data_IF_944952028948
#
_entry.id   IF_944952028948
#
_cell.length_a   1.000
_cell.length_b   1.000
_cell.length_c   1.000
_cell.angle_alpha   90.00
_cell.angle_beta   90.00
_cell.angle_gamma   90.00
#
_symmetry.space_group_name_H-M   'P 1'
#
loop_
_entity.id
_entity.type
_entity.pdbx_description
1 polymer ?
#
# COMPACT_ATOMS: atom_id res chain seq x y z
N UNK A 1 -19.15 -21.32 -15.11
CA UNK A 1 -17.73 -21.15 -14.22
C UNK A 1 -18.15 -20.29 -13.03
N UNK A 2 -17.57 -20.54 -12.38
CA UNK A 2 -17.25 -19.96 -10.97
C UNK A 2 -17.14 -18.08 -11.72
N UNK A 3 -16.54 -17.73 -12.05
CA UNK A 3 -16.16 -16.48 -12.55
C UNK A 3 -17.17 -15.74 -13.13
N UNK A 4 -18.29 -16.48 -13.99
CA UNK A 4 -19.71 -16.10 -14.50
C UNK A 4 -20.59 -15.17 -13.39
N UNK A 5 -20.42 -16.19 -12.68
CA UNK A 5 -21.34 -16.37 -11.51
C UNK A 5 -21.25 -14.88 -10.57
N UNK A 6 -19.66 -14.89 -10.33
CA UNK A 6 -18.66 -13.70 -9.60
C UNK A 6 -19.09 -12.43 -10.43
N UNK A 7 -19.08 -12.58 -11.84
CA UNK A 7 -18.94 -11.47 -12.71
C UNK A 7 -20.56 -10.63 -12.77
N UNK A 8 -21.55 -11.92 -12.70
CA UNK A 8 -23.15 -11.65 -12.57
C UNK A 8 -23.55 -10.75 -11.39
N UNK A 9 -23.11 -11.29 -10.28
CA UNK A 9 -23.27 -10.80 -8.53
C UNK A 9 -22.80 -9.77 -8.57
N UNK A 10 -21.56 -8.83 -9.49
CA UNK A 10 -20.65 -7.88 -9.43
C UNK A 10 -21.88 -7.01 -10.47
N UNK A 11 -22.29 -7.32 -11.82
CA UNK A 11 -22.90 -6.50 -12.29
C UNK A 11 -24.08 -5.94 -11.65
N UNK A 12 -24.63 -7.06 -10.32
CA UNK A 12 -25.54 -6.25 -9.60
C UNK A 12 -25.58 -5.61 -8.11
N UNK A 13 -24.38 -6.13 -7.75
CA UNK A 13 -24.18 -4.96 -6.25
C UNK A 13 -23.48 -3.67 -6.66
N UNK A 14 -23.96 -2.94 -7.34
CA UNK A 14 -23.22 -1.85 -8.08
C UNK A 14 -22.75 -0.93 -7.19
N UNK A 15 -21.81 -0.75 -6.08
CA UNK A 15 -21.59 -0.37 -4.90
C UNK A 15 -20.54 -0.32 -4.51
N UNK A 16 -18.97 -0.96 -4.66
CA UNK A 16 -17.89 -0.30 -3.44
C UNK A 16 -17.00 -1.26 -4.73
N UNK A 17 -16.55 -1.52 -6.03
CA UNK A 17 -15.24 -1.89 -6.67
C UNK A 17 -15.87 -1.55 -8.19
N UNK A 18 -14.46 -1.27 -8.30
CA UNK A 18 -14.43 -1.02 -10.28
C UNK A 18 -14.48 -1.45 -11.02
N UNK A 19 -15.01 -2.03 -12.01
CA UNK A 19 -14.42 -2.83 -13.22
C UNK A 19 -13.38 -3.54 -13.61
N UNK A 20 -12.14 -2.63 -12.92
CA UNK A 20 -11.42 -2.65 -13.38
C UNK A 20 -10.08 -3.07 -12.15
N UNK A 21 -10.84 -3.39 -11.36
CA UNK A 21 -10.40 -3.54 -9.66
C UNK A 21 -10.89 -5.16 -9.87
N UNK A 22 -12.31 -5.24 -10.80
CA UNK A 22 -12.58 -6.65 -10.39
C UNK A 22 -11.96 -7.80 -11.60
N UNK A 23 -11.52 -7.16 -12.78
CA UNK A 23 -10.52 -7.49 -13.53
C UNK A 23 -9.03 -8.08 -13.11
N UNK A 24 -8.65 -6.39 -12.48
CA UNK A 24 -7.03 -6.52 -11.77
C UNK A 24 -6.95 -7.75 -11.01
N UNK A 25 -7.99 -8.19 -10.09
CA UNK A 25 -7.89 -9.19 -9.12
C UNK A 25 -8.58 -10.66 -9.54
N UNK A 26 -9.16 -10.92 -10.68
CA UNK A 26 -9.50 -11.78 -11.69
C UNK A 26 -7.95 -12.14 -12.15
N UNK A 27 -7.56 -11.35 -12.88
CA UNK A 27 -6.08 -12.18 -13.25
C UNK A 27 -5.22 -12.17 -12.60
N UNK A 28 -4.77 -11.47 -11.64
CA UNK A 28 -3.51 -11.61 -10.43
C UNK A 28 -4.23 -12.63 -9.55
N UNK A 29 -5.72 -12.75 -9.08
CA UNK A 29 -6.15 -13.84 -8.06
C UNK A 29 -6.00 -15.29 -8.76
N UNK A 30 -6.13 -15.65 -10.02
CA UNK A 30 -6.05 -16.66 -11.10
C UNK A 30 -4.28 -17.09 -10.89
N UNK A 31 -3.70 -15.91 -11.38
CA UNK A 31 -2.23 -16.57 -11.33
C UNK A 31 -1.71 -16.60 -9.63
N UNK A 32 -1.92 -15.71 -9.14
CA UNK A 32 -2.03 -16.61 -7.24
C UNK A 32 -1.93 -17.76 -6.68
N UNK A 33 -3.14 -17.71 -6.79
CA UNK A 33 -3.61 -19.85 -6.76
C UNK A 33 -3.05 -20.78 -7.93
N UNK A 34 -2.51 -20.48 -9.27
CA UNK A 34 -1.93 -21.53 -9.87
C UNK A 34 -1.39 -22.88 -9.46
N UNK A 35 -0.31 -22.41 -8.62
CA UNK A 35 0.50 -23.33 -7.75
C UNK A 35 -0.44 -24.10 -6.89
N UNK A 36 -1.44 -24.13 -6.42
CA UNK A 36 -2.50 -24.56 -5.45
C UNK A 36 -3.03 -26.33 -6.72
N UNK A 37 -2.63 -27.14 -6.28
CA UNK A 37 -2.99 -28.26 -7.10
C UNK A 37 -4.26 -28.71 -6.63
N UNK A 38 -4.42 -28.56 -5.57
CA UNK A 38 -6.29 -28.82 -4.79
C UNK A 38 -6.87 -28.42 -5.27
N UNK A 39 -8.19 -28.19 -6.26
CA UNK A 39 -9.33 -27.52 -6.65
C UNK A 39 -10.16 -27.17 -5.82
N UNK A 40 -10.31 -27.79 -4.41
CA UNK A 40 -11.27 -27.11 -3.46
C UNK A 40 -10.69 -26.35 -2.87
N UNK A 41 -9.32 -26.36 -2.26
CA UNK A 41 -8.45 -25.59 -1.89
C UNK A 41 -8.18 -23.80 -3.00
N UNK A 42 -8.03 -24.44 -4.10
CA UNK A 42 -7.73 -22.90 -5.05
C UNK A 42 -9.29 -22.44 -5.03
N UNK A 43 -10.05 -22.91 -4.87
CA UNK A 43 -11.56 -22.16 -5.20
C UNK A 43 -11.66 -21.61 -3.65
N UNK A 44 -11.64 -21.90 -2.30
CA UNK A 44 -11.44 -21.53 -0.92
C UNK A 44 -10.96 -20.31 -1.39
N UNK A 45 -9.66 -20.17 -1.50
CA UNK A 45 -8.22 -19.27 -1.61
C UNK A 45 -8.70 -18.06 -2.52
N UNK A 46 -9.51 -18.25 -3.47
CA UNK A 46 -9.88 -17.35 -4.49
C UNK A 46 -11.16 -16.74 -4.04
N UNK A 47 -11.94 -17.63 -3.23
CA UNK A 47 -13.14 -16.94 -2.27
C UNK A 47 -12.84 -15.79 -1.53
N UNK A 48 -11.63 -15.94 -1.10
CA UNK A 48 -10.98 -15.53 0.06
C UNK A 48 -10.36 -13.98 -0.43
N UNK A 49 -9.39 -14.00 -1.13
CA UNK A 49 -8.51 -13.15 -2.31
C UNK A 49 -9.69 -12.17 -2.92
N UNK A 50 -11.01 -12.86 -3.57
CA UNK A 50 -11.95 -11.87 -4.15
C UNK A 50 -12.70 -11.48 -2.86
N UNK A 51 -13.30 -11.90 -1.59
CA UNK A 51 -13.95 -10.87 -0.34
C UNK A 51 -12.83 -9.82 -0.39
N UNK A 52 -11.71 -10.18 0.28
CA UNK A 52 -10.98 -9.13 0.62
C UNK A 52 -10.26 -8.64 -0.39
N UNK A 53 -10.29 -8.16 -1.31
CA UNK A 53 -9.05 -7.79 -2.56
C UNK A 53 -8.95 -6.39 -2.33
N UNK A 54 -9.74 -5.98 -1.43
CA UNK A 54 -9.06 -4.37 -0.90
C UNK A 54 -8.02 -4.40 0.11
N UNK A 55 -7.57 -5.40 1.04
CA UNK A 55 -6.66 -5.64 1.84
C UNK A 55 -5.31 -5.82 1.21
N UNK A 56 -5.84 -6.83 -0.23
CA UNK A 56 -4.60 -7.45 -0.70
C UNK A 56 -3.92 -6.39 -2.10
N UNK A 57 -4.50 -4.93 -2.16
CA UNK A 57 -4.39 -4.24 -3.58
C UNK A 57 -3.15 -3.50 -2.60
N UNK A 58 -2.05 -4.06 -3.57
CA UNK A 58 -0.36 -3.35 -3.19
C UNK A 58 -0.16 -2.44 -4.33
N UNK A 59 -1.14 -1.77 -5.22
CA UNK A 59 -0.76 -0.85 -6.20
C UNK A 59 -1.03 0.35 -5.94
N UNK A 60 -1.28 0.46 -4.64
CA UNK A 60 -1.16 1.45 -3.48
C UNK A 60 -1.06 1.30 -2.42
N UNK A 61 -0.44 2.62 -1.85
CA UNK A 61 -0.14 2.05 0.38
C UNK A 61 -1.50 2.88 0.43
N UNK A 62 -2.21 1.39 1.12
CA UNK A 62 -3.37 1.86 2.12
C UNK A 62 -3.12 3.12 3.08
N UNK A 63 -3.71 4.38 3.50
CA UNK A 63 -4.21 5.07 4.23
C UNK A 63 -4.88 4.65 5.04
N UNK A 64 -4.70 4.31 6.40
CA UNK A 64 -5.92 4.25 7.94
C UNK A 64 -6.11 5.37 7.69
N UNK A 65 -7.31 5.69 7.96
CA UNK A 65 -8.49 6.84 7.68
C UNK A 65 -9.11 6.67 9.29
N UNK A 66 -8.12 6.94 10.41
CA UNK A 66 -8.57 6.78 11.95
C UNK A 66 -6.88 7.63 12.32
N UNK A 67 -7.64 8.69 12.85
CA UNK A 67 -7.52 9.87 13.51
C UNK A 67 -6.62 9.06 14.70
N UNK A 68 -5.35 8.60 14.95
CA UNK A 68 -4.48 7.91 15.75
C UNK A 68 -3.83 9.65 16.43
N UNK A 69 -3.76 9.78 18.07
CA UNK A 69 -2.70 10.99 18.00
C UNK A 69 -1.71 10.09 18.96
N UNK A 70 -1.24 10.14 18.04
CA UNK A 70 0.35 9.00 18.17
C UNK A 70 1.07 10.59 18.97
N UNK A 71 2.02 10.25 20.03
CA UNK A 71 3.02 11.18 20.70
C UNK A 71 3.89 10.52 20.78
N UNK A 72 5.01 10.89 20.53
CA UNK A 72 6.46 10.01 21.16
C UNK A 72 6.85 10.93 22.17
N UNK A 73 7.08 10.40 23.74
CA UNK A 73 7.56 10.96 24.61
C UNK A 73 8.85 11.30 24.39
N UNK A 74 9.60 12.22 24.62
CA UNK A 74 10.90 12.70 24.60
C UNK A 74 11.81 13.13 26.26
N UNK A 75 10.69 12.94 27.38
CA UNK A 75 11.35 13.30 28.59
C UNK A 75 11.57 14.69 28.77
N UNK A 76 12.44 14.92 28.96
CA UNK A 76 13.31 16.13 29.36
C UNK A 76 14.45 16.33 28.63
N UNK A 77 14.08 15.92 27.24
CA UNK A 77 15.33 15.76 26.36
C UNK A 77 15.56 16.77 25.27
N UNK A 78 16.54 17.45 25.02
CA UNK A 78 16.33 18.04 24.39
C UNK A 78 16.31 18.18 22.52
N UNK A 79 16.55 18.57 21.64
CA UNK A 79 16.40 18.65 19.90
C UNK A 79 17.86 18.16 19.76
N UNK A 80 17.81 16.78 18.61
CA UNK A 80 19.09 16.00 18.12
C UNK A 80 19.31 16.76 16.98
N UNK A 81 20.08 17.52 16.37
CA UNK A 81 20.33 18.32 15.61
C UNK A 81 21.48 17.42 14.50
N UNK A 82 20.95 16.63 13.73
CA UNK A 82 22.31 16.37 12.81
C UNK A 82 22.07 16.38 11.14
N UNK A 83 23.36 17.24 10.72
CA UNK A 83 23.52 17.34 9.31
C UNK A 83 23.40 16.43 8.34
N UNK A 84 23.19 16.26 7.15
CA UNK A 84 22.76 15.41 6.25
C UNK A 84 24.04 14.65 5.72
N UNK A 85 24.03 13.62 5.50
CA UNK A 85 25.44 12.84 5.00
C UNK A 85 25.80 13.14 3.33
N UNK A 86 27.17 13.15 3.44
CA UNK A 86 27.08 13.67 1.28
C UNK A 86 26.75 12.22 0.70
N UNK A 87 26.26 12.30 0.00
CA UNK A 87 25.72 11.63 -1.03
C UNK A 87 26.48 11.54 -2.71
N UNK A 88 26.60 10.20 -3.05
CA UNK A 88 26.85 10.88 -4.32
C UNK A 88 25.67 10.85 -6.03
N UNK A 89 25.98 11.89 -6.62
CA UNK A 89 25.26 12.15 -7.28
C UNK A 89 23.77 11.44 -7.32
N UNK A 90 24.04 9.76 -7.87
CA UNK A 90 23.65 8.84 -8.20
C UNK A 90 22.10 8.67 -7.17
N UNK A 91 22.99 8.99 -5.67
CA UNK A 91 21.48 8.15 -4.76
C UNK A 91 21.11 9.27 -4.19
N UNK A 92 21.51 10.72 -4.69
CA UNK A 92 20.88 12.10 -4.62
C UNK A 92 19.89 11.95 -5.18
N UNK A 93 19.70 11.26 -6.80
CA UNK A 93 18.96 11.81 -7.61
C UNK A 93 17.59 10.67 -6.96
N UNK A 94 18.00 9.23 -6.78
CA UNK A 94 17.10 8.62 -5.88
C UNK A 94 16.72 8.82 -5.08
N UNK A 95 17.31 9.46 -3.89
CA UNK A 95 16.74 9.91 -3.00
C UNK A 95 15.28 11.56 -3.28
N UNK A 96 15.61 12.20 -4.21
CA UNK A 96 15.00 13.04 -4.71
C UNK A 96 13.49 12.22 -5.29
N UNK A 97 13.84 11.45 -6.50
CA UNK A 97 12.62 10.53 -6.43
C UNK A 97 11.67 9.95 -5.79
N UNK A 98 12.53 9.38 -4.19
CA UNK A 98 11.48 8.79 -3.31
C UNK A 98 10.80 9.78 -2.51
N UNK A 99 11.63 11.12 -2.41
CA UNK A 99 11.07 11.92 -1.52
C UNK A 99 9.94 12.80 -2.14
N UNK A 100 9.89 12.91 -3.36
CA UNK A 100 8.59 12.88 -4.49
C UNK A 100 7.36 12.41 -4.33
N UNK A 101 7.61 10.93 -4.60
CA UNK A 101 6.92 10.03 -4.22
C UNK A 101 5.89 10.19 -3.00
N UNK A 102 6.64 9.79 -1.67
CA UNK A 102 6.14 10.20 -0.72
C UNK A 102 5.57 11.85 -0.36
N UNK A 103 5.73 12.56 -0.95
CA UNK A 103 5.80 14.03 -0.92
C UNK A 103 3.98 13.81 -1.52
N UNK A 104 3.98 13.83 -2.60
CA UNK A 104 3.04 13.11 -3.59
C UNK A 104 1.82 12.49 -3.01
N UNK A 105 1.95 11.55 -2.22
CA UNK A 105 1.01 10.58 -1.73
C UNK A 105 0.48 11.64 -0.08
N UNK A 106 1.26 12.48 0.40
CA UNK A 106 1.05 13.10 1.41
C UNK A 106 1.07 12.25 3.12
N UNK A 107 2.17 10.82 2.65
CA UNK A 107 2.64 10.60 3.60
C UNK A 107 3.96 11.49 4.52
N UNK A 108 4.63 12.16 3.71
CA UNK A 108 5.56 13.54 4.24
C UNK A 108 5.19 14.69 4.32
N UNK A 109 5.90 15.69 4.86
CA UNK A 109 5.38 16.85 4.90
C UNK A 109 6.81 18.02 5.00
N UNK A 110 6.76 18.98 4.47
CA UNK A 110 7.75 20.03 5.04
C UNK A 110 7.86 20.88 6.15
N UNK A 111 9.24 20.44 6.90
CA UNK A 111 8.89 21.02 8.35
C UNK A 111 10.54 21.76 8.56
N UNK A 112 10.04 22.38 9.68
CA UNK A 112 11.00 23.64 10.07
C UNK A 112 11.53 22.82 11.53
N UNK A 113 11.30 21.39 11.90
CA UNK A 113 12.40 21.26 12.97
C UNK A 113 13.09 21.15 13.58
N UNK A 114 13.74 21.47 14.98
CA UNK A 114 14.65 21.55 15.53
C UNK A 114 15.41 20.23 15.34
N UNK A 115 14.66 18.89 15.20
CA UNK A 115 15.10 17.85 15.38
C UNK A 115 15.48 17.60 13.80
N UNK A 116 17.12 16.84 13.59
CA UNK A 116 17.23 16.07 11.98
C UNK A 116 18.18 14.66 12.23
N UNK A 117 17.77 13.86 11.70
CA UNK A 117 18.23 12.60 11.24
C UNK A 117 18.38 12.33 9.97
N UNK A 118 19.82 12.22 9.44
CA UNK A 118 20.45 12.35 7.91
C UNK A 118 20.05 10.42 7.46
N UNK A 119 19.60 10.53 6.10
CA UNK A 119 19.55 9.61 5.29
C UNK A 119 20.28 8.99 5.06
N UNK A 120 20.26 7.71 4.99
CA UNK A 120 21.45 6.52 4.33
C UNK A 120 21.17 6.02 3.18
#
# INVERSE_FOLDING_TARGET
SFYENVIRKYRKARQFITEQQVITVLQSGVKLTEHINDDKQREQMSRILWKYGKLFDISEPSKIDIILKNAIDTGTHRPIHTPPYRKSNKDQETLREETDKLMGSGIIEHSTSPWSSPVV
#
